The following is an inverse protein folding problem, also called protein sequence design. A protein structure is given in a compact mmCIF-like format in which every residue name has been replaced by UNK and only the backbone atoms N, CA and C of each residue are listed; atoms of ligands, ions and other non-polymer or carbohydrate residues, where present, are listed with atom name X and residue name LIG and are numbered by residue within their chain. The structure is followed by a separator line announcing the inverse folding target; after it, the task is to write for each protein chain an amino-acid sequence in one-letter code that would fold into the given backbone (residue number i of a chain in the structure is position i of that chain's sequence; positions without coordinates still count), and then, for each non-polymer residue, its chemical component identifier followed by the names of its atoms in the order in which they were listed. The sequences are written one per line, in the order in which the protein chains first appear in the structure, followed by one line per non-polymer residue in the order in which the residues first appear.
data_IF_677745022274
#
_entry.id   IF_677745022274
#
_cell.length_a   1.000
_cell.length_b   1.000
_cell.length_c   1.000
_cell.angle_alpha   90.00
_cell.angle_beta   90.00
_cell.angle_gamma   90.00
#
_symmetry.space_group_name_H-M   'P 1'
#
loop_
_entity.id
_entity.type
_entity.pdbx_description
1 polymer ?
#
# COMPACT_ATOMS: atom_id res chain seq x y z
N UNK A 1 21.25 -41.30 2.64
CA UNK A 1 19.64 -40.33 2.57
C UNK A 1 18.92 -39.87 3.43
N UNK A 2 18.85 -38.85 3.45
CA UNK A 2 18.21 -37.69 5.06
C UNK A 2 16.54 -38.35 4.39
N UNK A 3 16.00 -38.24 5.38
CA UNK A 3 14.91 -38.86 6.03
C UNK A 3 14.01 -37.93 5.58
N UNK A 4 12.58 -38.54 5.11
CA UNK A 4 11.50 -37.58 4.29
C UNK A 4 11.31 -36.41 5.94
N UNK A 5 11.26 -36.85 6.83
CA UNK A 5 11.17 -35.94 8.16
C UNK A 5 12.08 -34.99 8.53
N UNK A 6 13.32 -35.23 8.06
CA UNK A 6 14.35 -34.20 8.06
C UNK A 6 14.53 -33.44 7.18
N UNK A 7 14.02 -33.56 6.08
CA UNK A 7 13.36 -32.90 4.48
C UNK A 7 12.37 -32.05 4.78
N UNK A 8 11.40 -32.24 5.96
CA UNK A 8 10.56 -31.54 6.01
C UNK A 8 10.85 -31.00 6.73
N UNK A 9 11.64 -30.67 8.29
CA UNK A 9 11.79 -30.14 8.93
C UNK A 9 12.82 -29.28 8.66
N UNK A 10 14.01 -29.49 7.48
CA UNK A 10 14.51 -28.40 7.33
C UNK A 10 13.87 -27.45 6.44
N UNK A 11 12.72 -27.81 5.24
CA UNK A 11 12.08 -27.61 4.52
C UNK A 11 11.13 -26.04 5.41
N UNK A 12 10.68 -26.73 7.01
CA UNK A 12 9.98 -25.73 7.38
C UNK A 12 11.00 -25.03 8.31
N UNK A 13 12.54 -24.93 8.19
CA UNK A 13 13.02 -24.05 9.14
C UNK A 13 13.37 -22.76 8.28
N UNK A 14 13.57 -23.36 6.56
CA UNK A 14 14.07 -22.55 5.53
C UNK A 14 13.05 -21.64 5.23
N UNK A 15 11.91 -22.26 5.40
CA UNK A 15 10.23 -21.58 5.26
C UNK A 15 10.11 -20.25 6.37
N UNK A 16 10.96 -20.54 7.57
CA UNK A 16 10.60 -19.95 8.75
C UNK A 16 11.69 -18.80 8.70
N UNK A 17 13.16 -19.15 8.23
CA UNK A 17 14.06 -18.19 7.90
C UNK A 17 13.53 -17.78 6.80
N UNK A 18 12.98 -17.45 5.71
CA UNK A 18 12.63 -17.09 4.97
C UNK A 18 11.09 -16.25 5.07
N UNK A 19 10.88 -16.06 6.09
CA UNK A 19 9.34 -15.10 6.69
C UNK A 19 10.04 -14.15 6.69
N UNK A 20 9.86 -13.23 5.12
CA UNK A 20 9.90 -11.74 4.95
C UNK A 20 8.86 -11.49 5.86
N UNK A 21 9.63 -10.36 6.81
CA UNK A 21 8.66 -9.51 7.48
C UNK A 21 7.38 -9.18 7.09
N UNK A 22 6.01 -9.26 7.64
CA UNK A 22 4.91 -9.26 7.07
C UNK A 22 4.65 -8.23 6.55
N UNK A 23 4.16 -7.70 5.20
CA UNK A 23 3.68 -6.50 4.77
C UNK A 23 2.94 -5.64 5.70
N UNK A 24 2.16 -6.26 6.53
CA UNK A 24 1.06 -5.59 7.48
C UNK A 24 1.71 -5.71 8.73
N UNK A 25 1.63 -4.69 9.10
CA UNK A 25 2.05 -4.22 10.56
C UNK A 25 1.31 -4.47 11.44
N UNK A 26 -0.38 -4.34 11.38
CA UNK A 26 -1.28 -3.91 12.66
C UNK A 26 -2.19 -4.82 11.50
N UNK A 27 -3.48 -5.77 12.39
CA UNK A 27 -4.50 -5.77 11.96
C UNK A 27 -5.51 -6.10 13.18
N UNK A 28 -6.31 -5.30 12.84
CA UNK A 28 -7.40 -4.49 13.93
C UNK A 28 -8.64 -5.10 12.90
N UNK A 29 -9.36 -5.95 14.61
CA UNK A 29 -11.41 -6.02 14.43
C UNK A 29 -11.82 -5.14 15.33
N UNK A 30 -12.87 -4.59 14.23
CA UNK A 30 -13.49 -3.31 15.20
C UNK A 30 -15.04 -3.45 14.21
N UNK A 31 -16.23 -3.44 15.30
CA UNK A 31 -17.63 -3.76 14.71
C UNK A 31 -17.68 -5.07 13.40
N UNK A 32 -17.17 -5.66 13.99
CA UNK A 32 -17.12 -7.08 12.77
C UNK A 32 -16.88 -6.94 11.61
N UNK A 33 -15.41 -6.03 11.19
CA UNK A 33 -14.67 -5.35 10.52
C UNK A 33 -13.57 -5.32 10.77
N UNK A 34 -12.72 -6.19 9.90
CA UNK A 34 -11.07 -6.65 9.61
C UNK A 34 -10.79 -4.93 9.15
N UNK A 35 -9.76 -4.68 9.38
CA UNK A 35 -8.93 -3.29 9.21
C UNK A 35 -7.35 -3.40 9.62
N UNK A 36 -6.66 -4.14 7.78
CA UNK A 36 -5.48 -4.29 7.60
C UNK A 36 -4.52 -2.84 7.43
N UNK A 37 -3.45 -2.84 8.11
CA UNK A 37 -2.41 -1.97 7.73
C UNK A 37 -1.17 -2.13 7.18
N UNK A 38 -0.90 -1.65 6.58
CA UNK A 38 0.44 -2.23 6.00
C UNK A 38 1.93 -1.07 6.00
N UNK A 39 2.94 -1.42 6.35
CA UNK A 39 3.87 -0.59 6.71
C UNK A 39 3.96 0.98 5.47
N UNK A 40 4.78 1.72 6.43
CA UNK A 40 4.96 3.12 5.75
C UNK A 40 5.87 3.03 4.41
N UNK A 41 5.33 2.89 2.60
CA UNK A 41 6.24 2.30 2.18
C UNK A 41 6.66 3.93 1.25
N UNK A 42 7.38 4.04 0.24
CA UNK A 42 7.59 4.90 -0.59
C UNK A 42 6.83 5.08 -1.51
N UNK A 43 6.94 3.91 -2.23
CA UNK A 43 6.25 4.12 -4.00
C UNK A 43 5.60 2.92 -3.97
N UNK A 44 3.92 3.33 -4.69
CA UNK A 44 3.80 2.06 -5.63
C UNK A 44 3.99 1.56 -6.95
N UNK A 45 5.06 0.29 -6.95
CA UNK A 45 5.92 -0.16 -7.59
C UNK A 45 4.80 -0.53 -8.65
N UNK A 46 4.44 -1.89 -8.50
CA UNK A 46 3.52 -2.76 -9.52
C UNK A 46 2.17 -3.25 -8.87
N UNK A 47 1.11 -3.41 -9.64
CA UNK A 47 -0.14 -4.24 -9.51
C UNK A 47 -0.77 -4.39 -10.63
N UNK A 48 -1.88 -4.94 -10.62
CA UNK A 48 -2.62 -5.20 -11.42
C UNK A 48 -3.32 -7.01 -11.51
N UNK A 49 -4.28 -7.20 -12.42
CA UNK A 49 -5.04 -8.12 -12.56
C UNK A 49 -3.54 -9.75 -12.77
N UNK A 50 -3.90 -10.68 -11.41
CA UNK A 50 -2.47 -12.02 -11.96
C UNK A 50 -3.25 -12.78 -13.30
N UNK A 51 -2.39 -12.87 -14.74
CA UNK A 51 -2.56 -13.23 -16.01
C UNK A 51 -3.47 -14.56 -15.69
N UNK A 52 -2.48 -15.63 -14.98
CA UNK A 52 -3.07 -16.92 -14.60
C UNK A 52 -4.51 -16.99 -13.30
N UNK A 53 -4.65 -16.10 -12.85
CA UNK A 53 -5.19 -15.93 -11.30
C UNK A 53 -6.22 -15.15 -11.34
N UNK A 54 -7.27 -14.99 -12.12
CA UNK A 54 -8.26 -13.76 -12.82
C UNK A 54 -8.66 -13.35 -11.37
N UNK A 55 -8.89 -13.76 -9.88
CA UNK A 55 -9.32 -13.95 -9.02
C UNK A 55 -8.31 -13.24 -7.68
N UNK A 56 -7.52 -12.99 -8.17
CA UNK A 56 -6.39 -11.96 -7.67
C UNK A 56 -5.94 -10.75 -8.26
N UNK A 57 -5.98 -9.43 -7.61
CA UNK A 57 -5.32 -8.22 -8.06
C UNK A 57 -4.37 -8.12 -7.01
N UNK A 58 -2.82 -8.05 -7.70
CA UNK A 58 -1.62 -8.20 -6.89
C UNK A 58 -1.30 -6.11 -6.45
N UNK A 59 -0.67 -6.24 -5.87
CA UNK A 59 -0.41 -4.48 -4.99
C UNK A 59 1.10 -4.73 -4.54
N UNK A 60 2.45 -4.42 -5.18
CA UNK A 60 3.64 -4.31 -4.64
C UNK A 60 4.18 -3.08 -4.72
N UNK A 61 4.77 -2.76 -3.34
CA UNK A 61 5.36 -1.66 -3.20
C UNK A 61 7.01 -1.25 -2.54
N UNK A 62 7.65 -0.96 -3.35
CA UNK A 62 9.10 -0.74 -2.73
C UNK A 62 9.19 0.40 -1.64
N UNK A 63 10.23 -0.58 -0.95
CA UNK A 63 10.84 0.38 0.25
C UNK A 63 11.44 1.34 -0.09
N UNK A 64 10.93 2.50 1.28
CA UNK A 64 11.41 3.95 1.02
C UNK A 64 13.17 4.17 1.37
N UNK A 65 13.74 3.24 2.44
CA UNK A 65 15.02 3.25 2.78
C UNK A 65 15.87 2.06 1.92
N UNK A 66 15.23 1.38 1.12
CA UNK A 66 15.71 0.42 0.41
C UNK A 66 14.76 -0.17 -0.49
N UNK A 67 15.06 0.17 -1.94
CA UNK A 67 14.46 0.23 -3.52
C UNK A 67 14.16 -1.39 -3.61
N UNK A 68 15.32 -2.26 -3.36
CA UNK A 68 15.57 -3.59 -3.77
C UNK A 68 14.07 -4.78 -2.97
N UNK A 69 14.08 -3.91 -1.38
CA UNK A 69 13.01 -4.77 -1.39
C UNK A 69 11.54 -4.16 -1.56
N UNK A 70 11.25 -5.47 -2.11
CA UNK A 70 9.53 -5.29 -2.89
C UNK A 70 8.89 -6.03 -1.66
N UNK A 71 7.68 -5.76 -1.52
CA UNK A 71 6.60 -6.13 -0.46
C UNK A 71 5.28 -6.40 -1.46
N UNK A 72 4.56 -7.39 -1.06
CA UNK A 72 3.50 -6.94 -2.09
C UNK A 72 2.46 -8.03 -1.17
N UNK A 73 1.21 -7.86 -1.47
CA UNK A 73 -0.03 -8.20 -1.28
C UNK A 73 -1.06 -8.78 -2.34
N UNK A 74 -2.25 -9.58 -2.00
CA UNK A 74 -3.12 -9.89 -3.07
C UNK A 74 -4.82 -9.19 -2.42
N UNK A 75 -5.56 -8.23 -3.30
CA UNK A 75 -6.75 -8.22 -3.10
C UNK A 75 -7.44 -9.71 -3.69
N UNK A 76 -8.65 -9.68 -3.16
CA UNK A 76 -9.40 -11.14 -3.49
C UNK A 76 -10.63 -10.67 -4.63
N UNK A 77 -11.27 -11.56 -5.59
CA UNK A 77 -12.12 -11.62 -5.54
C UNK A 77 -13.53 -11.81 -4.28
N UNK A 78 -14.69 -10.56 -4.59
CA UNK A 78 -15.35 -10.74 -3.32
C UNK A 78 -15.88 -12.71 -2.84
N UNK A 79 -16.53 -12.65 -1.76
CA UNK A 79 -17.30 -13.86 -1.49
C UNK A 79 -18.13 -13.57 -0.01
N UNK A 80 -19.31 -14.20 -0.73
CA UNK A 80 -20.61 -14.34 0.19
C UNK A 80 -20.92 -12.51 0.37
N UNK A 81 -21.60 -12.17 1.62
CA UNK A 81 -22.04 -10.54 1.38
C UNK A 81 -21.53 -9.31 1.34
N UNK A 82 -19.82 -9.96 1.55
CA UNK A 82 -19.05 -8.93 1.32
C UNK A 82 -19.12 -8.12 0.09
N UNK A 83 -19.08 -6.82 -0.08
CA UNK A 83 -18.78 -5.95 -0.86
C UNK A 83 -17.83 -4.73 -0.95
N UNK A 84 -17.21 -4.76 -2.20
CA UNK A 84 -15.87 -3.32 -2.16
C UNK A 84 -16.94 -1.84 -2.73
N UNK A 85 -16.60 -0.99 -1.45
CA UNK A 85 -17.26 -0.36 -1.65
C UNK A 85 -16.64 0.99 -1.85
N UNK A 86 -15.64 1.28 -2.68
CA UNK A 86 -14.67 1.73 -2.97
C UNK A 86 -13.71 2.49 -2.48
N UNK A 87 -12.24 2.95 -3.18
CA UNK A 87 -10.98 3.30 -2.97
C UNK A 87 -11.12 4.64 -2.34
N UNK A 88 -10.43 5.34 -1.11
CA UNK A 88 -10.30 6.05 -0.54
C UNK A 88 -9.08 6.79 -0.01
N UNK A 89 -9.02 8.16 -0.01
CA UNK A 89 -7.47 8.27 0.18
C UNK A 89 -7.87 9.28 1.46
N UNK A 90 -6.50 9.57 2.59
CA UNK A 90 -6.65 9.91 3.88
C UNK A 90 -5.30 9.97 4.06
N UNK A 91 -4.98 10.90 5.84
CA UNK A 91 -3.71 10.48 6.14
C UNK A 91 -4.63 10.29 8.08
N UNK A 92 -3.38 10.31 8.83
CA UNK A 92 -3.60 9.64 9.92
C UNK A 92 -2.55 9.68 10.79
N UNK A 93 -2.19 9.43 12.31
CA UNK A 93 -1.02 9.95 13.01
C UNK A 93 -0.51 8.40 12.52
N UNK A 94 1.17 8.11 12.05
CA UNK A 94 1.54 6.69 12.05
C UNK A 94 1.61 5.48 12.83
N UNK A 95 1.30 4.91 12.55
CA UNK A 95 0.94 3.54 13.77
C UNK A 95 2.21 2.99 14.36
N UNK A 96 3.34 2.99 13.88
CA UNK A 96 4.77 3.41 14.12
C UNK A 96 5.65 4.52 14.15
N UNK A 97 6.26 5.39 14.92
CA UNK A 97 7.08 6.32 14.65
C UNK A 97 8.02 5.89 13.43
N UNK A 98 7.93 6.49 12.32
CA UNK A 98 9.28 6.70 11.27
C UNK A 98 9.95 7.81 11.56
N UNK A 99 11.37 7.31 11.88
CA UNK A 99 12.17 8.39 12.10
C UNK A 99 12.89 8.46 10.91
N UNK A 100 12.59 9.70 10.48
CA UNK A 100 14.31 9.99 9.20
C UNK A 100 15.46 10.78 9.67
N UNK A 101 16.59 9.95 9.84
CA UNK A 101 17.74 10.81 10.35
C UNK A 101 18.51 11.13 9.01
N UNK A 102 18.64 12.62 9.01
CA UNK A 102 19.49 12.72 7.67
C UNK A 102 20.45 14.34 8.38
N UNK A 103 21.41 14.28 7.78
CA UNK A 103 22.80 15.43 8.19
C UNK A 103 22.13 16.86 7.32
N UNK A 104 22.41 17.33 8.46
CA UNK A 104 22.57 18.98 7.50
C UNK A 104 23.34 19.98 8.58
N UNK A 105 24.73 19.78 7.72
CA UNK A 105 25.50 20.70 7.89
C UNK A 105 26.42 20.12 9.42
N UNK A 106 26.73 18.82 9.21
CA UNK A 106 27.48 17.91 10.78
C UNK A 106 26.17 17.81 11.66
N UNK A 107 25.37 18.16 11.47
CA UNK A 107 24.56 17.78 12.86
C UNK A 107 23.28 16.57 12.22
N UNK A 108 23.11 15.36 13.06
CA UNK A 108 22.23 14.47 13.06
C UNK A 108 20.89 15.00 13.55
N UNK A 109 19.88 15.49 12.11
CA UNK A 109 18.39 15.83 12.81
C UNK A 109 17.86 14.68 12.23
N UNK A 110 16.97 14.15 13.43
CA UNK A 110 15.91 13.21 13.30
C UNK A 110 14.78 14.04 12.92
N UNK A 111 13.88 13.56 12.10
CA UNK A 111 12.29 13.93 11.87
C UNK A 111 11.58 12.82 12.13
N UNK A 112 10.38 12.84 12.91
CA UNK A 112 9.34 12.05 12.70
C UNK A 112 7.89 12.48 11.89
N UNK A 113 7.66 11.75 11.05
CA UNK A 113 6.40 11.85 10.24
C UNK A 113 5.30 12.40 11.06
N UNK A 114 4.92 13.17 11.10
CA UNK A 114 3.29 13.89 11.52
C UNK A 114 1.88 13.09 11.25
N UNK A 115 2.25 12.57 9.64
CA UNK A 115 1.29 12.07 8.70
C UNK A 115 1.59 10.90 8.17
N UNK A 116 0.98 9.71 8.18
CA UNK A 116 1.19 9.08 7.39
C UNK A 116 -0.16 9.20 6.39
N UNK A 117 0.35 9.14 4.92
CA UNK A 117 -0.56 9.02 3.99
C UNK A 117 -1.07 7.93 3.31
N UNK A 118 -2.45 7.22 2.84
CA UNK A 118 -2.94 6.00 2.40
C UNK A 118 -4.16 6.38 1.58
N UNK A 119 -4.14 5.15 0.87
CA UNK A 119 -4.60 4.81 0.15
C UNK A 119 -5.72 3.55 1.06
N UNK A 120 -6.78 3.92 1.24
CA UNK A 120 -7.68 2.31 1.47
C UNK A 120 -8.58 1.75 0.25
N UNK A 121 -8.73 0.61 0.21
CA UNK A 121 -9.55 -0.53 -0.24
C UNK A 121 -10.38 -1.03 0.89
N UNK A 122 -11.45 0.05 0.58
CA UNK A 122 -12.62 -0.65 1.60
C UNK A 122 -14.53 -1.62 0.85
N UNK A 123 -14.13 -2.24 2.20
CA UNK A 123 -15.06 -3.56 1.93
C UNK A 123 -15.63 -3.20 2.90
N UNK A 124 -17.20 -3.80 2.42
CA UNK A 124 -18.36 -4.28 4.02
C UNK A 124 -17.86 -4.61 4.91
N UNK A 125 -17.18 -6.07 4.88
CA UNK A 125 -16.28 -6.88 5.90
C UNK A 125 -15.07 -6.23 6.37
N UNK A 126 -14.09 -5.27 6.07
CA UNK A 126 -12.96 -4.94 6.54
C UNK A 126 -12.34 -3.55 5.64
N UNK A 127 -11.40 -3.48 5.59
CA UNK A 127 -10.48 -2.44 4.59
C UNK A 127 -9.09 -2.48 4.84
N UNK A 128 -8.37 -2.59 3.36
CA UNK A 128 -6.75 -2.09 3.74
C UNK A 128 -6.28 -1.11 3.69
N UNK A 129 -5.72 -0.48 4.45
CA UNK A 129 -4.97 0.84 4.66
C UNK A 129 -3.17 0.70 3.68
N UNK A 130 -2.93 0.90 2.87
CA UNK A 130 -2.00 0.89 2.12
C UNK A 130 -1.15 2.47 2.29
N UNK A 131 0.11 2.89 3.05
CA UNK A 131 0.52 3.55 3.59
C UNK A 131 1.77 4.14 2.78
N UNK A 132 1.17 5.48 1.50
CA UNK A 132 2.28 5.81 0.89
C UNK A 132 2.72 7.22 1.04
N UNK A 133 4.01 7.41 0.64
CA UNK A 133 5.09 8.77 1.00
C UNK A 133 4.56 9.47 -0.38
N UNK A 134 4.31 8.64 -1.72
CA UNK A 134 4.06 9.25 -2.28
C UNK A 134 2.52 10.53 -2.72
N UNK A 135 1.73 10.08 -1.69
CA UNK A 135 0.49 10.60 -1.40
C UNK A 135 0.94 11.91 -1.09
N UNK A 136 1.38 12.22 -0.17
CA UNK A 136 2.11 13.21 0.42
C UNK A 136 3.08 14.22 -0.19
N UNK A 137 3.75 13.50 -1.52
CA UNK A 137 4.10 14.73 -2.51
C UNK A 137 2.98 15.33 -3.43
N UNK A 138 1.92 14.37 -3.57
CA UNK A 138 0.80 14.63 -4.59
C UNK A 138 0.17 16.02 -4.01
N UNK A 139 0.46 16.54 -2.26
CA UNK A 139 -0.39 17.34 -2.00
C UNK A 139 0.60 18.83 -2.02
N UNK A 140 1.56 18.84 -2.73
CA UNK A 140 2.64 19.92 -2.73
C UNK A 140 2.64 20.72 -3.86
N UNK A 141 1.97 21.90 -3.91
CA UNK A 141 1.47 22.35 -5.11
C UNK A 141 2.80 22.85 -5.62
N UNK A 142 3.96 23.05 -4.80
CA UNK A 142 5.45 23.90 -5.60
C UNK A 142 6.08 22.68 -6.27
N UNK A 143 5.26 21.65 -5.86
CA UNK A 143 6.22 20.01 -7.01
C UNK A 143 4.74 19.41 -8.32
N UNK A 144 3.83 20.16 -8.05
CA UNK A 144 2.74 19.92 -9.37
C UNK A 144 3.47 19.49 -10.92
N UNK A 145 4.38 21.11 -10.77
CA UNK A 145 5.17 21.63 -12.22
C UNK A 145 6.19 19.95 -12.25
N UNK A 146 6.05 18.91 -11.81
CA UNK A 146 7.86 18.27 -12.02
C UNK A 146 6.88 16.44 -12.72
N UNK A 147 7.64 16.68 -13.67
CA UNK A 147 7.37 15.14 -14.15
C UNK A 147 6.94 14.07 -13.26
N UNK A 148 7.74 13.80 -12.22
CA UNK A 148 7.41 12.79 -11.18
C UNK A 148 6.12 13.32 -10.57
N UNK A 149 5.47 14.08 -10.48
CA UNK A 149 3.77 14.55 -9.81
C UNK A 149 3.45 14.14 -10.62
N UNK A 150 3.52 14.45 -12.56
CA UNK A 150 2.43 13.88 -13.15
C UNK A 150 2.23 12.35 -13.03
N UNK A 151 3.68 11.91 -13.31
CA UNK A 151 3.96 10.21 -13.14
C UNK A 151 2.93 9.64 -12.23
N UNK A 152 3.11 9.93 -10.77
CA UNK A 152 3.09 9.56 -10.08
C UNK A 152 1.15 9.33 -10.26
N UNK A 153 0.91 10.64 -10.38
CA UNK A 153 -0.95 10.88 -10.22
C UNK A 153 -1.38 9.84 -11.66
N UNK A 154 -0.42 9.87 -12.63
CA UNK A 154 -1.05 8.75 -14.09
C UNK A 154 -0.89 7.52 -13.19
N UNK A 155 -0.29 6.90 -11.98
CA UNK A 155 -0.12 5.43 -11.63
C UNK A 155 -1.20 5.26 -10.67
N UNK A 156 -1.40 6.01 -9.85
CA UNK A 156 -2.48 6.18 -8.91
C UNK A 156 -3.83 6.48 -10.03
N UNK A 157 -3.74 6.85 -11.23
CA UNK A 157 -5.36 6.66 -11.54
C UNK A 157 -5.06 5.34 -12.38
N UNK A 158 -4.08 4.89 -12.87
CA UNK A 158 -4.12 3.31 -13.17
C UNK A 158 -4.58 2.65 -12.39
N UNK A 159 -4.14 2.64 -11.19
CA UNK A 159 -4.39 1.97 -9.75
C UNK A 159 -6.15 1.79 -9.77
N UNK A 160 -6.62 3.15 -9.32
CA UNK A 160 -7.76 3.03 -9.25
C UNK A 160 -8.54 2.22 -10.37
N UNK A 161 -8.57 2.55 -11.57
CA UNK A 161 -9.45 1.93 -12.73
C UNK A 161 -9.16 0.69 -12.66
N UNK A 162 -7.98 -0.26 -12.95
CA UNK A 162 -7.69 -1.12 -12.91
C UNK A 162 -8.35 -1.87 -11.10
N UNK A 163 -8.42 -1.70 -10.25
CA UNK A 163 -8.78 -1.91 -8.95
C UNK A 163 -10.40 -2.27 -9.35
N UNK A 164 -11.05 -0.85 -9.60
CA UNK A 164 -12.52 -0.71 -10.22
C UNK A 164 -13.03 -1.70 -10.89
N UNK A 165 -12.04 -2.19 -12.15
CA UNK A 165 -12.81 -2.89 -12.86
C UNK A 165 -12.18 -4.38 -12.71
N UNK A 166 -11.35 -4.52 -11.75
CA UNK A 166 -11.27 -5.97 -11.03
C UNK A 166 -12.82 -6.42 -10.13
N UNK A 167 -13.12 -5.28 -9.60
CA UNK A 167 -14.49 -5.17 -8.93
C UNK A 167 -15.93 -5.07 -9.28
N UNK A 168 -15.64 -4.94 -11.24
CA UNK A 168 -17.03 -4.95 -11.62
C UNK A 168 -17.71 -3.27 -11.78
N UNK A 169 -16.94 -2.42 -11.11
CA UNK A 169 -17.70 -1.26 -10.60
C UNK A 169 -17.08 -0.30 -11.26
N UNK A 170 -17.64 0.69 -11.83
CA UNK A 170 -17.34 1.86 -13.09
C UNK A 170 -16.72 2.79 -11.96
N UNK A 171 -15.66 3.56 -12.04
CA UNK A 171 -14.39 4.51 -11.30
C UNK A 171 -15.22 6.05 -11.67
N UNK A 172 -15.26 6.81 -10.86
CA UNK A 172 -16.01 8.25 -11.33
C UNK A 172 -14.80 8.80 -12.07
N UNK A 173 -15.66 9.90 -12.70
CA UNK A 173 -15.03 10.55 -13.63
C UNK A 173 -13.72 11.36 -13.06
N UNK A 174 -12.59 11.70 -13.59
CA UNK A 174 -11.51 12.72 -13.01
C UNK A 174 -10.77 11.70 -12.09
N UNK A 175 -11.19 10.44 -11.70
CA UNK A 175 -10.20 9.66 -10.15
C UNK A 175 -10.58 10.30 -9.34
N UNK A 176 -10.07 9.04 -8.03
CA UNK A 176 -10.71 9.74 -7.29
C UNK A 176 -9.41 10.42 -6.79
N UNK A 177 -7.77 10.21 -6.59
CA UNK A 177 -6.88 11.00 -6.20
C UNK A 177 -7.01 12.34 -6.44
N UNK A 178 -7.63 12.59 -8.22
CA UNK A 178 -7.12 13.93 -8.76
C UNK A 178 -8.59 15.15 -7.43
N UNK A 179 -9.56 14.82 -6.91
CA UNK A 179 -10.59 15.17 -6.06
C UNK A 179 -10.42 15.11 -5.06
N UNK A 180 -9.39 13.84 -4.13
CA UNK A 180 -8.51 14.23 -3.36
C UNK A 180 -7.36 15.38 -3.11
N UNK A 181 -6.69 15.39 -3.83
CA UNK A 181 -5.45 16.76 -4.05
C UNK A 181 -6.35 17.52 -4.02
N UNK A 182 -7.29 17.98 -5.51
CA UNK A 182 -7.87 19.18 -5.29
C UNK A 182 -8.48 19.78 -4.18
N UNK A 183 -9.08 18.80 -3.19
CA UNK A 183 -9.90 18.83 -1.86
C UNK A 183 -8.51 19.47 -1.03
N UNK A 184 -7.55 19.08 -0.58
CA UNK A 184 -6.40 19.53 -0.19
C UNK A 184 -4.81 19.52 -0.14
N UNK A 185 -4.86 20.13 -1.12
CA UNK A 185 -3.66 21.37 -1.51
C UNK A 185 -3.80 22.39 -0.98
N UNK A 186 -3.23 22.45 -0.61
CA UNK A 186 -2.53 23.62 0.75
C UNK A 186 -1.51 24.91 -0.28
#
# INVERSE_FOLDING_TARGET
MKSVLERLKEKGLEIRGKRNKPIFIKIESKNDRTLYHTKIMNDLYIFGINKNQKNKFFISFRGLFNQEKIESFHLFSLKGNDKFLGVFYGYRKPIKNVVTRYEENGIIKASTFSKAYYIEFRFKKGSVFCYLVGIAYLLREEKSHKKYYDSLTKTFLSLEAQVYEFYGKKLPDGGLINKWIEKNLK
#
